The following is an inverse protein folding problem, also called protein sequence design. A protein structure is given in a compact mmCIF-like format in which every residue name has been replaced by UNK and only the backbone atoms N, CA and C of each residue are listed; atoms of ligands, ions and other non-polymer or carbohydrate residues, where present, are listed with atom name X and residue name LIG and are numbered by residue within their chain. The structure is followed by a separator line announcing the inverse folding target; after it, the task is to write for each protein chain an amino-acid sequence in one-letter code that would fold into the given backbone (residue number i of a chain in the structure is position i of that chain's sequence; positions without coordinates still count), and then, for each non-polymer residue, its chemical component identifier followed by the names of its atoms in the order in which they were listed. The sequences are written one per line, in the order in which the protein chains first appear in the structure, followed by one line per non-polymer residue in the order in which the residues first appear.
data_IF_990948309495
#
_entry.id   IF_990948309495
#
_cell.length_a   1.000
_cell.length_b   1.000
_cell.length_c   1.000
_cell.angle_alpha   90.00
_cell.angle_beta   90.00
_cell.angle_gamma   90.00
#
_symmetry.space_group_name_H-M   'P 1'
#
loop_
_entity.id
_entity.type
_entity.pdbx_description
1 polymer ?
#
# COMPACT_ATOMS: atom_id res chain seq x y z
N UNK A 1 -24.38 -2.93 9.92
CA UNK A 1 -24.77 -3.90 9.15
C UNK A 1 -24.17 -3.78 7.98
N UNK A 2 -22.91 -3.80 7.18
CA UNK A 2 -21.94 -3.97 6.16
C UNK A 2 -21.76 -5.10 6.06
N UNK A 3 -22.64 -6.01 5.08
CA UNK A 3 -22.71 -7.50 4.95
C UNK A 3 -21.63 -7.91 4.73
N UNK A 4 -21.12 -9.03 4.87
CA UNK A 4 -20.06 -9.83 4.47
C UNK A 4 -19.74 -9.90 2.43
N UNK A 5 -19.24 -8.60 2.20
CA UNK A 5 -18.76 -8.22 1.04
C UNK A 5 -17.09 -9.03 0.96
N UNK A 6 -17.02 -10.21 0.09
CA UNK A 6 -15.82 -10.64 -0.23
C UNK A 6 -15.19 -9.56 -0.78
N UNK A 7 -13.81 -8.92 -0.82
CA UNK A 7 -13.43 -7.85 -1.92
C UNK A 7 -12.39 -8.89 -2.52
N UNK A 8 -12.34 -8.79 -4.00
CA UNK A 8 -11.28 -9.68 -4.59
C UNK A 8 -9.96 -8.83 -4.71
N UNK A 9 -9.54 -8.62 -3.89
CA UNK A 9 -8.34 -7.72 -4.35
C UNK A 9 -7.48 -7.90 -5.29
N UNK A 10 -7.36 -9.23 -6.04
CA UNK A 10 -5.91 -9.61 -7.37
C UNK A 10 -6.92 -8.75 -8.42
N UNK A 11 -8.00 -8.20 -8.77
CA UNK A 11 -8.49 -7.42 -9.68
C UNK A 11 -8.03 -6.64 -9.38
N UNK A 12 -7.62 -5.47 -8.72
CA UNK A 12 -7.10 -4.36 -8.39
C UNK A 12 -5.06 -5.15 -8.72
N UNK A 13 -4.63 -5.96 -8.08
CA UNK A 13 -3.36 -6.15 -8.20
C UNK A 13 -2.74 -7.54 -7.99
N UNK A 14 -2.25 -8.15 -9.29
CA UNK A 14 -1.78 -9.18 -8.79
C UNK A 14 -0.37 -9.62 -9.00
N UNK A 15 0.55 -10.06 -7.82
CA UNK A 15 1.58 -10.05 -8.28
C UNK A 15 2.32 -11.21 -8.86
N UNK A 16 1.53 -11.79 -8.77
CA UNK A 16 1.75 -13.61 -9.80
C UNK A 16 2.21 -13.50 -11.51
N UNK A 17 1.95 -12.44 -11.67
CA UNK A 17 1.82 -12.26 -13.12
C UNK A 17 3.31 -11.60 -13.53
N UNK A 18 3.96 -10.94 -12.44
CA UNK A 18 5.46 -10.36 -12.33
C UNK A 18 6.14 -11.43 -11.03
N UNK A 19 7.05 -12.60 -11.75
CA UNK A 19 7.08 -13.72 -10.63
C UNK A 19 8.33 -12.70 -9.39
N UNK A 20 8.77 -11.78 -10.17
CA UNK A 20 9.81 -10.79 -8.81
C UNK A 20 9.26 -10.47 -8.11
N UNK A 21 7.68 -9.79 -8.85
CA UNK A 21 6.82 -9.02 -7.35
C UNK A 21 6.20 -10.59 -6.65
N UNK A 22 5.75 -11.41 -7.04
CA UNK A 22 5.88 -12.76 -6.47
C UNK A 22 6.61 -13.13 -5.55
N UNK A 23 7.94 -13.09 -5.66
CA UNK A 23 9.08 -13.55 -4.81
C UNK A 23 9.22 -12.20 -3.59
N UNK A 24 9.20 -11.13 -4.10
CA UNK A 24 9.22 -9.58 -3.35
C UNK A 24 7.93 -9.98 -1.91
N UNK A 25 6.57 -10.12 -2.30
CA UNK A 25 5.65 -10.79 -1.30
C UNK A 25 6.11 -11.63 -0.54
N UNK A 26 6.25 -12.68 -1.07
CA UNK A 26 6.50 -14.24 -0.27
C UNK A 26 7.90 -14.13 0.38
N UNK A 27 8.85 -13.20 0.42
CA UNK A 27 9.64 -12.97 0.97
C UNK A 27 9.30 -12.64 2.65
N UNK A 28 9.91 -13.58 3.23
CA UNK A 28 9.76 -13.63 5.18
C UNK A 28 10.70 -12.25 6.19
N UNK A 29 11.87 -11.38 4.93
CA UNK A 29 13.08 -10.90 5.74
C UNK A 29 12.33 -9.70 6.20
N UNK A 30 12.51 -9.05 7.55
CA UNK A 30 12.10 -8.29 7.76
C UNK A 30 12.68 -6.54 7.16
N UNK A 31 13.63 -6.94 6.73
CA UNK A 31 14.09 -5.89 5.18
C UNK A 31 13.99 -6.21 3.76
N UNK A 32 13.64 -5.66 3.26
CA UNK A 32 13.39 -6.31 1.77
C UNK A 32 13.41 -5.10 0.87
N UNK A 33 14.24 -5.33 -0.54
CA UNK A 33 14.59 -4.34 -1.58
C UNK A 33 13.92 -4.82 -2.94
N UNK A 34 13.27 -3.96 -3.41
CA UNK A 34 12.46 -4.12 -4.45
C UNK A 34 13.29 -2.90 -5.46
N UNK A 35 14.53 -3.69 -6.04
CA UNK A 35 15.07 -2.29 -7.10
C UNK A 35 14.86 -2.85 -8.70
N UNK A 36 15.02 -2.22 -9.78
CA UNK A 36 14.90 -2.60 -10.82
C UNK A 36 15.37 -1.02 -11.67
N UNK A 37 15.14 -1.14 -12.92
CA UNK A 37 14.57 -0.02 -14.21
C UNK A 37 13.54 0.80 -13.87
N UNK A 38 13.15 2.30 -14.15
CA UNK A 38 12.21 2.97 -14.82
C UNK A 38 11.04 1.93 -15.84
N UNK A 39 9.82 2.09 -14.66
CA UNK A 39 8.63 1.40 -15.24
C UNK A 39 8.29 0.13 -15.18
N UNK A 40 9.80 -0.70 -13.97
CA UNK A 40 9.58 -1.89 -14.12
C UNK A 40 8.10 -1.93 -12.41
N UNK A 41 6.84 -1.47 -12.40
CA UNK A 41 6.21 -1.73 -11.62
C UNK A 41 6.38 -1.82 -9.77
N UNK A 42 7.65 -0.30 -9.81
CA UNK A 42 8.63 -1.03 -7.92
C UNK A 42 7.46 -0.05 -7.60
N UNK A 43 7.12 1.22 -7.50
CA UNK A 43 5.93 1.46 -6.75
C UNK A 43 4.70 1.09 -6.57
N UNK A 44 4.15 0.19 -7.61
CA UNK A 44 3.40 -0.69 -7.34
C UNK A 44 3.04 -1.89 -6.26
N UNK A 45 4.33 -2.15 -6.28
CA UNK A 45 4.70 -3.64 -6.00
C UNK A 45 5.32 -2.73 -4.64
N UNK A 46 5.66 -2.01 -3.54
CA UNK A 46 6.16 -1.60 -2.99
C UNK A 46 4.71 -0.88 -2.44
N UNK A 47 3.84 -0.43 -2.45
CA UNK A 47 2.50 0.43 -2.03
C UNK A 47 2.10 -1.20 -1.81
N UNK A 48 1.53 -2.17 -2.58
CA UNK A 48 0.53 -2.94 -2.28
C UNK A 48 1.21 -4.38 -1.36
N UNK A 49 2.66 -3.79 -1.00
CA UNK A 49 2.52 -4.77 -0.12
C UNK A 49 2.35 -4.26 1.57
N UNK A 50 2.29 -3.22 1.71
CA UNK A 50 1.98 -1.63 2.57
C UNK A 50 0.67 -2.17 2.84
N UNK A 51 -0.49 -2.07 1.59
CA UNK A 51 -1.74 -2.30 2.20
C UNK A 51 -1.71 -3.79 2.42
N UNK A 52 -1.11 -5.19 2.02
CA UNK A 52 -1.62 -6.06 1.99
C UNK A 52 -1.44 -6.34 3.67
N UNK A 53 -0.23 -5.42 4.36
CA UNK A 53 0.37 -6.23 5.71
C UNK A 53 -0.83 -5.11 6.33
N UNK A 54 -1.82 -4.01 5.72
CA UNK A 54 -2.81 -3.28 6.74
C UNK A 54 -3.63 -3.94 6.81
N UNK A 55 -3.85 -4.87 5.63
CA UNK A 55 -5.38 -5.86 6.44
C UNK A 55 -4.83 -7.30 6.57
N UNK A 56 -4.09 -7.56 6.55
CA UNK A 56 -3.75 -9.35 6.97
C UNK A 56 -3.86 -9.04 8.36
N UNK A 57 -2.78 -7.36 8.65
CA UNK A 57 -2.76 -7.73 10.79
C UNK A 57 -3.84 -6.17 11.36
N UNK A 58 -5.08 -6.97 11.35
CA UNK A 58 -5.63 -5.78 12.08
C UNK A 58 -4.84 -5.02 13.37
N UNK A 59 -5.63 -3.70 13.03
CA UNK A 59 -4.81 -2.85 14.20
C UNK A 59 -3.21 -2.16 13.68
N UNK A 60 -2.88 -2.68 12.57
CA UNK A 60 -1.50 -2.18 12.21
C UNK A 60 -1.42 -1.16 12.18
N UNK A 61 -0.18 -0.19 12.06
CA UNK A 61 0.41 0.91 12.34
C UNK A 61 1.55 1.10 10.85
N UNK A 62 1.01 1.40 9.75
CA UNK A 62 2.31 1.23 8.90
C UNK A 62 2.58 2.87 8.43
N UNK A 63 3.96 2.57 7.93
CA UNK A 63 3.86 4.21 6.98
C UNK A 63 4.81 3.91 5.55
N UNK A 64 3.73 4.89 4.71
CA UNK A 64 4.83 4.58 3.34
C UNK A 64 4.80 5.86 2.67
N UNK A 65 6.26 6.42 2.37
CA UNK A 65 6.71 7.66 2.16
C UNK A 65 8.09 7.57 0.97
N UNK A 66 7.85 8.50 0.56
CA UNK A 66 8.91 8.85 -0.68
C UNK A 66 10.28 10.05 0.09
N UNK A 67 11.37 10.05 -0.68
CA UNK A 67 12.08 11.15 0.27
C UNK A 67 12.12 12.56 0.59
N UNK A 68 11.23 13.22 -0.77
CA UNK A 68 10.31 14.14 -0.99
C UNK A 68 8.83 14.18 -0.80
N UNK A 69 8.07 14.86 0.11
CA UNK A 69 6.62 14.60 0.23
C UNK A 69 6.01 14.87 -1.40
N UNK A 70 6.89 16.12 -2.39
CA UNK A 70 6.47 16.19 -3.37
C UNK A 70 6.30 14.79 -4.49
N UNK A 71 7.46 14.49 -4.19
CA UNK A 71 7.04 13.11 -4.84
C UNK A 71 6.53 11.91 -4.41
N UNK A 72 6.23 11.83 -3.45
CA UNK A 72 5.11 11.02 -2.87
C UNK A 72 3.64 11.40 -3.28
N UNK A 73 3.47 12.40 -3.29
CA UNK A 73 2.09 12.91 -3.94
C UNK A 73 2.08 12.62 -5.55
N UNK A 74 3.17 12.73 -5.87
CA UNK A 74 2.96 12.92 -7.95
C UNK A 74 2.94 11.19 -7.90
N UNK A 75 3.20 9.84 -7.10
CA UNK A 75 3.59 9.09 -7.35
C UNK A 75 2.99 7.69 -6.58
N UNK A 76 3.45 7.49 -5.33
CA UNK A 76 2.90 6.95 -4.49
C UNK A 76 1.66 7.09 -4.13
N UNK A 77 1.01 7.87 -3.61
CA UNK A 77 -0.29 8.50 -3.19
C UNK A 77 -1.06 7.92 -4.13
N UNK A 78 -1.01 8.35 -5.40
CA UNK A 78 -1.83 7.78 -6.96
C UNK A 78 -2.12 6.05 -6.71
N UNK A 79 -0.87 5.64 -6.64
CA UNK A 79 -1.05 4.10 -6.19
C UNK A 79 -1.75 3.87 -5.11
N UNK A 80 -1.90 4.51 -4.18
CA UNK A 80 -2.82 3.76 -2.75
C UNK A 80 -4.02 3.74 -2.83
N UNK A 81 -4.23 5.31 -3.55
CA UNK A 81 -5.40 5.86 -4.23
C UNK A 81 -6.37 4.29 -5.26
N UNK A 82 -5.22 4.16 -5.98
CA UNK A 82 -5.94 3.14 -7.19
C UNK A 82 -5.93 2.24 -6.42
N UNK A 83 -5.29 0.93 -6.19
CA UNK A 83 -4.92 -0.01 -5.16
C UNK A 83 -5.92 -0.64 -3.91
N UNK A 84 -6.49 0.85 -3.09
CA UNK A 84 -6.99 0.23 -1.71
C UNK A 84 -8.40 0.79 -1.60
N UNK A 85 -8.84 -0.45 -2.19
CA UNK A 85 -10.64 -0.30 -1.81
C UNK A 85 -11.53 0.66 -1.38
N UNK A 86 -12.38 1.28 -1.94
CA UNK A 86 -13.03 2.58 -0.81
C UNK A 86 -13.80 1.81 0.11
N UNK A 87 -14.46 0.38 0.08
CA UNK A 87 -14.98 -0.40 0.89
C UNK A 87 -14.02 -0.78 2.21
N UNK A 88 -12.61 -0.67 1.98
CA UNK A 88 -12.05 -0.92 3.28
C UNK A 88 -11.23 0.36 4.08
N UNK A 89 -12.07 1.44 3.53
CA UNK A 89 -10.97 2.70 4.05
C UNK A 89 -12.25 2.98 5.07
N UNK A 90 -12.11 3.30 6.19
CA UNK A 90 -13.15 3.92 7.57
C UNK A 90 -13.32 5.72 7.62
N UNK A 91 -11.96 5.73 7.17
CA UNK A 91 -11.60 7.34 7.20
C UNK A 91 -10.52 7.79 6.24
N UNK A 92 -10.31 8.79 5.21
CA UNK A 92 -9.23 9.40 4.72
C UNK A 92 -8.70 10.33 5.54
N UNK A 93 -7.71 11.45 6.50
CA UNK A 93 -7.34 12.53 7.13
C UNK A 93 -6.44 12.80 6.23
N UNK A 94 -6.94 13.61 5.17
CA UNK A 94 -6.07 14.10 3.87
C UNK A 94 -5.02 15.08 4.03
N UNK A 95 -5.23 16.17 5.29
CA UNK A 95 -4.26 16.95 5.70
C UNK A 95 -3.09 16.56 7.00
N UNK A 96 -3.25 15.57 7.39
CA UNK A 96 -2.57 14.61 8.42
C UNK A 96 -2.16 13.65 7.52
N UNK A 97 -2.44 12.94 6.47
CA UNK A 97 -1.44 12.45 5.50
C UNK A 97 -1.70 10.42 6.16
N UNK A 98 -3.08 10.27 6.21
CA UNK A 98 -2.98 9.19 6.50
C UNK A 98 -4.46 8.47 5.85
N UNK A 99 -4.65 6.90 6.20
CA UNK A 99 -5.99 6.18 5.85
C UNK A 99 -6.16 5.29 7.36
N UNK A 100 -7.15 5.97 7.93
CA UNK A 100 -7.68 4.45 8.78
C UNK A 100 -8.85 3.35 7.83
N UNK A 101 -8.23 2.00 8.36
CA UNK A 101 -9.38 1.35 7.91
C UNK A 101 -10.23 0.59 8.67
N UNK A 102 -11.65 0.04 7.75
CA UNK A 102 -12.55 -0.41 8.74
C UNK A 102 -11.90 -2.29 10.05
N UNK A 103 -10.52 -2.48 9.19
CA UNK A 103 -9.99 -3.41 10.21
C UNK A 103 -9.25 -2.37 11.63
N UNK A 104 -9.32 -1.44 11.99
CA UNK A 104 -8.59 -0.89 12.82
C UNK A 104 -7.07 -0.07 12.08
N UNK A 105 -6.83 -0.67 11.21
CA UNK A 105 -5.23 -0.45 10.80
C UNK A 105 -5.12 1.19 9.89
N UNK A 106 -3.92 1.65 10.61
CA UNK A 106 -3.57 3.09 9.81
C UNK A 106 -2.35 2.78 8.71
N UNK A 107 -2.52 3.55 7.54
CA UNK A 107 -1.67 3.65 6.70
C UNK A 107 -1.18 5.16 6.48
N UNK A 108 0.28 5.41 7.18
CA UNK A 108 0.58 7.04 7.07
C UNK A 108 0.78 7.29 6.02
N UNK A 109 1.20 8.33 5.84
CA UNK A 109 1.53 8.67 4.10
C UNK A 109 2.49 9.99 4.28
N UNK A 110 3.21 10.05 4.03
CA UNK A 110 4.33 11.06 3.54
C UNK A 110 5.69 11.52 3.01
N UNK A 111 6.03 12.26 3.09
CA UNK A 111 8.00 12.95 2.81
C UNK A 111 8.17 12.08 4.22
N UNK A 112 9.61 11.89 4.03
CA UNK A 112 10.57 11.88 4.81
C UNK A 112 11.62 12.80 5.32
N UNK A 113 11.20 13.96 4.47
CA UNK A 113 12.36 15.00 4.50
C UNK A 113 12.67 15.97 3.23
N UNK A 114 13.74 16.92 3.33
CA UNK A 114 14.57 16.95 4.51
C UNK A 114 14.40 17.54 5.69
#
# INVERSE_FOLDING_TARGET
MAKDRVIDLSQLYDASKNPRQWEFHQAPEKYKLYGGAYGGGKTACITNEGIALSIQYPGNRGFIGCREAKAFRDNALKQLEKFLPAELIATHHKTEGFFQLVNGSVIMYGGLGE
#
